data_IF_049108204407
#
_entry.id   IF_049108204407
#
_cell.length_a   1.000
_cell.length_b   1.000
_cell.length_c   1.000
_cell.angle_alpha   90.00
_cell.angle_beta   90.00
_cell.angle_gamma   90.00
#
_symmetry.space_group_name_H-M   'P 1'
#
loop_
_entity.id
_entity.type
_entity.pdbx_description
1 polymer ?
#
# COMPACT_ATOMS: atom_id res chain seq x y z
N UNK A 1 65.31 30.48 27.31
CA UNK A 1 64.14 30.58 28.05
C UNK A 1 63.40 32.34 28.11
N UNK A 2 61.94 32.18 28.49
CA UNK A 2 60.88 31.19 28.56
C UNK A 2 59.58 32.35 27.58
N UNK A 3 58.44 31.80 26.92
CA UNK A 3 56.98 31.27 26.98
C UNK A 3 56.09 32.85 27.13
N UNK A 4 54.66 33.16 26.60
CA UNK A 4 54.17 32.80 26.80
C UNK A 4 52.86 32.63 26.10
N UNK A 5 52.18 31.62 25.95
CA UNK A 5 51.09 31.69 24.73
C UNK A 5 49.81 32.64 25.08
N UNK A 6 49.18 33.10 24.49
CA UNK A 6 47.37 33.79 24.71
C UNK A 6 46.61 33.64 22.96
N UNK A 7 45.97 32.47 23.25
CA UNK A 7 44.91 31.76 23.19
C UNK A 7 43.30 32.93 23.52
N UNK A 8 43.31 33.44 22.32
CA UNK A 8 42.13 34.75 22.22
C UNK A 8 40.57 33.75 22.37
N UNK A 9 40.11 33.76 22.89
CA UNK A 9 38.68 32.84 23.06
C UNK A 9 37.76 33.92 21.92
N UNK A 10 36.99 32.30 20.87
CA UNK A 10 36.62 32.89 20.09
C UNK A 10 35.32 33.20 20.51
N UNK A 11 34.28 34.12 20.17
CA UNK A 11 33.37 34.98 20.28
C UNK A 11 32.16 33.79 19.63
N UNK A 12 31.22 32.79 19.98
CA UNK A 12 30.29 32.05 19.76
C UNK A 12 29.36 32.85 20.18
N UNK A 13 28.94 33.60 18.80
CA UNK A 13 27.44 34.03 18.96
C UNK A 13 27.24 34.02 17.49
N UNK A 14 26.28 32.85 17.05
CA UNK A 14 25.15 32.54 16.11
C UNK A 14 23.98 33.18 16.76
N UNK A 15 23.59 34.25 16.17
CA UNK A 15 21.89 34.71 16.32
C UNK A 15 21.35 33.96 15.58
N UNK A 16 21.19 32.88 15.53
CA UNK A 16 19.26 32.35 15.12
C UNK A 16 18.41 32.48 15.91
N UNK A 17 17.63 33.25 15.72
CA UNK A 17 16.09 33.52 16.56
C UNK A 17 15.49 31.97 16.21
N UNK A 18 15.11 31.15 17.13
CA UNK A 18 14.41 29.69 16.70
C UNK A 18 13.27 29.75 15.95
N UNK A 19 12.62 30.74 15.23
CA UNK A 19 11.63 31.27 14.86
C UNK A 19 11.49 30.96 13.06
N UNK A 20 12.18 30.26 12.75
CA UNK A 20 12.38 29.82 11.70
C UNK A 20 12.75 27.78 11.67
N UNK A 21 11.90 27.02 11.68
CA UNK A 21 11.63 25.57 11.16
C UNK A 21 10.08 26.04 10.70
N UNK A 22 9.79 25.70 9.12
CA UNK A 22 8.79 26.02 8.80
C UNK A 22 8.30 24.55 8.91
N UNK A 23 6.96 24.68 9.56
CA UNK A 23 5.95 23.68 9.68
C UNK A 23 5.84 22.58 9.22
N UNK A 24 7.07 22.02 9.52
CA UNK A 24 6.86 20.72 8.71
C UNK A 24 5.91 19.74 9.49
N UNK A 25 4.82 19.73 8.76
CA UNK A 25 3.89 18.39 8.96
C UNK A 25 4.54 17.18 8.74
N UNK A 26 4.52 16.02 9.54
CA UNK A 26 5.07 14.90 9.28
C UNK A 26 3.41 14.26 9.03
N UNK A 27 4.13 12.63 8.14
CA UNK A 27 3.23 11.97 7.95
C UNK A 27 3.45 11.03 6.64
N UNK A 28 2.62 10.43 6.20
CA UNK A 28 2.88 9.06 5.40
C UNK A 28 1.50 8.86 5.06
N UNK A 29 1.25 8.17 3.88
CA UNK A 29 0.19 7.32 3.16
C UNK A 29 1.05 5.89 3.13
N UNK A 30 1.14 5.18 3.98
CA UNK A 30 1.66 3.84 4.11
C UNK A 30 0.78 2.79 3.19
N UNK A 31 -0.24 2.40 2.88
CA UNK A 31 -1.11 2.02 1.70
C UNK A 31 -1.86 0.91 2.57
N UNK A 32 -2.42 0.01 1.45
CA UNK A 32 -4.09 -0.84 1.64
C UNK A 32 -3.69 -2.21 2.18
N UNK A 33 -3.90 -2.75 3.51
CA UNK A 33 -4.07 -3.89 4.29
C UNK A 33 -5.07 -4.40 5.32
N UNK A 34 -5.70 -5.23 4.55
CA UNK A 34 -7.09 -5.88 4.88
C UNK A 34 -8.20 -5.00 4.42
N UNK A 35 -8.31 -4.64 3.13
CA UNK A 35 -9.33 -3.51 3.01
C UNK A 35 -9.68 -2.19 3.51
N UNK A 36 -8.59 -1.75 4.20
CA UNK A 36 -8.35 -0.52 4.82
C UNK A 36 -7.21 0.06 4.51
N UNK A 37 -7.34 1.39 3.53
CA UNK A 37 -6.08 2.59 3.39
C UNK A 37 -5.63 2.84 4.66
N UNK A 38 -4.05 2.78 5.19
CA UNK A 38 -4.13 3.53 6.44
C UNK A 38 -2.51 4.40 6.12
N UNK A 39 -2.62 5.14 6.76
CA UNK A 39 -1.75 6.00 7.47
C UNK A 39 -1.19 6.76 8.32
N UNK A 40 -0.88 7.77 8.39
CA UNK A 40 -0.33 8.57 9.76
C UNK A 40 -0.23 10.13 8.96
N UNK A 41 -0.45 10.96 9.75
CA UNK A 41 -0.13 12.32 10.05
C UNK A 41 -0.10 13.08 11.27
N UNK A 42 0.92 14.06 11.74
CA UNK A 42 1.13 14.78 12.92
C UNK A 42 1.94 16.51 12.36
N UNK A 43 1.68 16.67 13.46
CA UNK A 43 2.05 18.13 13.30
C UNK A 43 2.81 18.45 14.85
N UNK A 44 4.47 18.74 14.28
CA UNK A 44 5.39 18.78 15.76
C UNK A 44 5.36 20.49 16.23
N UNK A 45 4.46 21.43 15.63
CA UNK A 45 3.96 22.56 16.32
C UNK A 45 2.67 22.11 16.91
N UNK A 46 1.93 21.44 16.66
CA UNK A 46 0.49 21.25 17.54
C UNK A 46 0.76 19.82 17.68
N UNK A 47 1.14 19.21 18.94
CA UNK A 47 1.12 17.63 19.01
C UNK A 47 0.20 17.33 19.81
N UNK A 48 -0.67 17.97 20.72
CA UNK A 48 -1.97 17.26 21.28
C UNK A 48 -3.28 17.30 19.71
N UNK A 49 -2.73 18.07 18.76
CA UNK A 49 -3.69 18.38 17.84
C UNK A 49 -3.55 16.89 16.83
N UNK A 50 -5.24 16.54 16.56
CA UNK A 50 -5.30 15.39 15.57
C UNK A 50 -5.39 16.32 14.51
N UNK A 51 -5.03 15.52 13.50
CA UNK A 51 -4.61 16.12 11.79
C UNK A 51 -5.93 15.25 11.19
N UNK A 52 -6.67 16.54 10.47
CA UNK A 52 -7.52 16.20 9.29
C UNK A 52 -6.66 15.63 8.05
N UNK A 53 -7.05 14.40 7.89
CA UNK A 53 -6.39 13.92 6.50
C UNK A 53 -7.91 14.51 5.25
N UNK A 54 -7.23 14.20 4.24
CA UNK A 54 -8.70 14.62 3.41
C UNK A 54 -8.11 13.38 2.33
N UNK A 55 -8.82 12.57 1.93
CA UNK A 55 -8.33 11.45 0.65
C UNK A 55 -9.05 11.82 -0.68
N UNK A 56 -8.42 12.07 -1.44
CA UNK A 56 -8.71 12.38 -3.06
C UNK A 56 -8.50 11.48 -3.70
N UNK A 57 -9.60 10.78 -4.35
CA UNK A 57 -9.91 9.82 -5.40
C UNK A 57 -9.29 10.35 -6.56
N UNK A 58 -9.08 9.78 -7.73
CA UNK A 58 -8.83 9.92 -9.25
C UNK A 58 -10.08 10.17 -9.56
N UNK A 59 -10.94 9.84 -9.34
CA UNK A 59 -12.98 9.97 -9.66
C UNK A 59 -13.35 11.50 -8.80
N UNK A 60 -12.31 12.33 -8.08
CA UNK A 60 -12.62 13.03 -7.85
C UNK A 60 -13.45 13.49 -5.97
N UNK A 61 -13.87 12.13 -5.67
CA UNK A 61 -14.54 11.98 -4.37
C UNK A 61 -13.52 11.92 -3.74
N UNK A 62 -14.03 12.72 -2.20
CA UNK A 62 -13.33 13.43 -1.24
C UNK A 62 -14.05 12.51 -0.43
N UNK A 63 -13.35 12.35 0.82
CA UNK A 63 -13.34 11.87 2.22
C UNK A 63 -12.57 11.84 3.19
N UNK A 64 -13.20 12.60 4.27
CA UNK A 64 -12.78 13.05 5.49
C UNK A 64 -12.30 12.33 6.60
N UNK A 65 -11.49 11.65 7.25
CA UNK A 65 -10.76 11.23 8.32
C UNK A 65 -9.96 11.88 9.48
N UNK A 66 -9.78 11.84 10.39
CA UNK A 66 -8.89 12.17 11.39
C UNK A 66 -7.78 11.04 11.56
N UNK A 67 -6.47 11.58 12.08
CA UNK A 67 -5.59 11.01 12.73
C UNK A 67 -5.43 10.87 14.10
N UNK A 68 -6.31 10.40 14.46
CA UNK A 68 -6.81 9.61 15.69
C UNK A 68 -6.41 8.44 16.79
N UNK A 69 -6.04 7.22 15.37
CA UNK A 69 -5.61 6.00 15.93
C UNK A 69 -4.17 5.79 16.53
N UNK A 70 -4.18 4.93 17.51
CA UNK A 70 -3.18 4.31 18.24
C UNK A 70 -2.37 3.72 17.46
N UNK A 71 -1.38 3.73 17.74
CA UNK A 71 -0.10 3.22 17.04
C UNK A 71 1.31 3.22 18.12
N UNK A 72 1.42 1.65 18.66
CA UNK A 72 2.60 1.90 19.40
C UNK A 72 4.12 2.02 18.90
N UNK A 73 4.23 2.30 17.18
CA UNK A 73 4.96 2.49 16.34
C UNK A 73 5.51 3.85 16.35
N UNK A 74 4.06 4.56 16.46
CA UNK A 74 4.52 5.60 16.29
C UNK A 74 4.92 6.17 17.87
N UNK A 75 4.12 5.77 19.05
CA UNK A 75 4.56 6.40 20.23
C UNK A 75 6.18 5.72 20.71
N UNK A 76 6.63 4.50 20.15
CA UNK A 76 8.00 4.35 20.22
C UNK A 76 8.94 4.99 19.07
N UNK A 77 8.40 5.92 18.04
CA UNK A 77 9.57 6.99 17.71
C UNK A 77 9.15 8.46 17.73
N UNK A 78 8.29 8.34 19.13
CA UNK A 78 8.19 9.71 19.29
C UNK A 78 7.66 10.79 19.10
N UNK A 79 6.39 10.22 18.45
CA UNK A 79 5.56 11.03 17.58
C UNK A 79 4.16 11.37 18.33
N UNK A 80 4.55 12.42 18.56
CA UNK A 80 3.71 12.74 19.48
C UNK A 80 2.65 11.78 20.95
N UNK A 81 1.76 11.49 21.01
CA UNK A 81 1.45 11.04 21.78
C UNK A 81 1.27 8.83 21.71
N UNK A 82 1.42 9.08 20.15
CA UNK A 82 1.07 7.62 19.31
C UNK A 82 -0.04 7.47 18.59
N UNK A 83 -1.14 8.66 19.00
CA UNK A 83 -2.62 8.44 18.60
C UNK A 83 -2.72 9.84 16.90
N UNK A 84 -1.62 9.61 16.20
CA UNK A 84 -1.50 9.68 15.03
C UNK A 84 -1.88 9.51 13.57
N UNK A 85 -2.32 8.07 13.94
CA UNK A 85 -2.77 6.78 13.01
C UNK A 85 -3.91 7.15 11.78
N UNK A 86 -4.09 6.91 10.68
CA UNK A 86 -5.27 6.95 10.41
C UNK A 86 -6.11 5.82 9.53
N UNK A 87 -7.12 5.39 9.67
CA UNK A 87 -7.22 3.70 8.98
C UNK A 87 -8.92 3.91 8.18
N UNK A 88 -8.81 4.07 6.91
CA UNK A 88 -10.47 3.77 6.25
C UNK A 88 -10.96 2.95 5.08
N UNK A 89 -12.06 2.35 5.37
CA UNK A 89 -12.31 1.23 4.58
C UNK A 89 -12.45 1.69 2.96
N UNK A 90 -11.14 1.32 2.44
CA UNK A 90 -11.08 1.17 0.52
C UNK A 90 -12.41 1.59 0.13
N UNK A 91 -13.85 1.13 0.19
CA UNK A 91 -15.00 1.27 -0.25
C UNK A 91 -15.29 2.68 -0.22
N UNK A 92 -14.94 3.08 0.83
CA UNK A 92 -15.46 4.69 0.94
C UNK A 92 -14.77 5.52 0.12
N UNK A 93 -13.74 5.21 -0.01
CA UNK A 93 -12.43 6.29 -0.90
C UNK A 93 -13.21 5.63 -2.58
N UNK A 94 -13.58 4.56 -2.51
CA UNK A 94 -14.45 4.09 -3.94
C UNK A 94 -12.83 3.14 -4.75
N UNK A 95 -11.63 3.54 -4.93
CA UNK A 95 -10.83 3.12 -6.05
C UNK A 95 -9.57 3.25 -5.16
N UNK A 96 -8.48 2.73 -4.89
CA UNK A 96 -7.02 2.72 -4.55
C UNK A 96 -6.44 3.35 -5.57
N UNK A 97 -6.54 3.16 -6.82
CA UNK A 97 -5.62 4.07 -7.87
C UNK A 97 -6.10 5.25 -7.84
N UNK A 98 -4.21 5.67 -7.25
CA UNK A 98 -4.48 7.88 -7.77
C UNK A 98 -5.21 8.42 -6.57
N UNK A 99 -5.48 7.29 -4.66
CA UNK A 99 -5.56 7.97 -3.66
C UNK A 99 -4.35 9.36 -3.34
N UNK A 100 -5.28 10.96 -3.44
CA UNK A 100 -4.16 11.78 -2.38
C UNK A 100 -4.40 11.96 -1.44
N UNK A 101 -3.36 12.17 -0.44
CA UNK A 101 -3.95 12.37 0.72
C UNK A 101 -3.17 13.75 1.58
N UNK A 102 -4.33 14.90 1.87
CA UNK A 102 -3.99 16.14 1.94
C UNK A 102 -4.13 15.93 3.57
N UNK A 103 -3.20 16.97 4.48
CA UNK A 103 -3.09 17.55 5.77
C UNK A 103 -4.13 18.55 5.59
N UNK A 104 -5.26 18.35 5.74
CA UNK A 104 -6.35 19.78 6.44
C UNK A 104 -6.65 20.36 4.76
N UNK A 105 -7.28 21.64 4.66
CA UNK A 105 -7.87 21.67 3.28
C UNK A 105 -6.94 22.65 2.04
N UNK A 106 -5.54 22.82 2.52
CA UNK A 106 -5.13 23.60 2.44
C UNK A 106 -3.34 23.54 2.12
N UNK A 107 -2.83 22.28 2.13
CA UNK A 107 -1.35 22.62 1.44
C UNK A 107 -0.11 21.46 1.68
N UNK A 108 -0.49 20.69 3.01
CA UNK A 108 0.43 18.81 2.94
C UNK A 108 0.34 18.23 2.38
N UNK A 109 0.84 17.26 1.32
CA UNK A 109 0.19 16.62 0.59
C UNK A 109 1.28 15.23 1.35
N UNK A 110 0.20 14.02 2.13
CA UNK A 110 1.27 13.08 2.88
C UNK A 110 2.22 12.38 1.81
N UNK A 111 3.43 12.11 1.82
CA UNK A 111 4.51 10.97 1.44
C UNK A 111 3.87 10.11 1.23
N UNK A 112 3.88 9.27 0.15
CA UNK A 112 2.95 8.20 -0.37
C UNK A 112 1.93 8.45 -1.08
N UNK A 113 1.28 9.71 -1.34
CA UNK A 113 0.19 10.29 -2.48
C UNK A 113 1.21 10.55 -3.99
N UNK A 114 0.58 11.29 -4.57
CA UNK A 114 -1.10 10.35 -5.32
C UNK A 114 -0.45 8.32 -5.00
N UNK A 115 -1.15 7.70 -4.00
CA UNK A 115 -1.01 6.24 -3.43
C UNK A 115 -1.53 5.77 -4.91
N UNK A 116 0.06 5.77 -6.20
CA UNK A 116 -0.46 4.46 -6.57
C UNK A 116 -0.01 3.09 -6.47
N UNK A 117 -1.25 1.97 -6.33
CA UNK A 117 -1.02 0.65 -6.33
C UNK A 117 0.34 0.37 -7.23
N UNK A 118 1.80 1.03 -6.60
CA UNK A 118 2.95 1.19 -7.70
C UNK A 118 3.44 0.15 -7.65
N UNK A 119 2.92 -1.20 -7.00
CA UNK A 119 3.41 -2.45 -6.71
C UNK A 119 2.74 -3.63 -7.99
N UNK A 120 2.00 -2.84 -8.71
CA UNK A 120 1.41 -3.54 -10.25
C UNK A 120 1.34 -4.89 -10.23
N UNK A 121 -0.31 -4.77 -10.30
CA UNK A 121 -1.62 -5.63 -11.15
C UNK A 121 -2.43 -4.92 -11.33
N UNK A 122 -3.36 -4.14 -12.31
CA UNK A 122 -5.00 -3.89 -12.22
C UNK A 122 -5.29 -5.30 -11.56
N UNK A 123 -6.34 -5.23 -11.07
CA UNK A 123 -7.90 -5.50 -10.81
C UNK A 123 -8.18 -6.45 -12.18
N UNK A 124 -7.97 -7.91 -12.30
CA UNK A 124 -8.18 -8.56 -13.79
C UNK A 124 -8.80 -10.08 -13.05
N UNK A 125 -10.00 -9.54 -14.47
CA UNK A 125 -11.33 -10.88 -14.21
C UNK A 125 -10.56 -11.67 -15.22
N UNK A 126 -11.08 -12.79 -15.38
CA UNK A 126 -10.65 -13.66 -16.95
C UNK A 126 -11.31 -14.58 -16.75
N UNK A 127 -12.01 -15.06 -17.67
CA UNK A 127 -12.64 -16.17 -18.01
C UNK A 127 -12.07 -17.15 -19.34
N UNK A 128 -11.47 -17.84 -18.59
CA UNK A 128 -11.20 -19.12 -20.04
C UNK A 128 -11.39 -20.63 -19.89
N UNK A 129 -12.77 -20.97 -20.57
CA UNK A 129 -13.19 -22.03 -20.96
C UNK A 129 -14.22 -22.07 -19.78
N UNK A 130 -13.85 -23.19 -18.48
CA UNK A 130 -15.02 -23.28 -17.32
C UNK A 130 -14.23 -22.57 -16.43
N UNK A 131 -12.77 -22.20 -16.44
CA UNK A 131 -11.88 -21.37 -15.48
C UNK A 131 -12.56 -19.98 -15.21
N UNK A 132 -12.90 -19.55 -14.09
CA UNK A 132 -12.38 -18.01 -13.93
C UNK A 132 -11.61 -17.95 -12.61
N UNK A 133 -10.82 -16.58 -13.07
CA UNK A 133 -10.31 -15.83 -11.75
C UNK A 133 -10.08 -14.61 -11.81
N UNK A 134 -10.16 -13.47 -10.66
CA UNK A 134 -9.92 -12.65 -10.28
C UNK A 134 -9.03 -12.58 -9.62
N UNK A 135 -7.59 -11.62 -10.09
CA UNK A 135 -6.33 -10.68 -9.40
C UNK A 135 -6.96 -9.52 -8.66
N UNK A 136 -6.94 -9.36 -7.18
CA UNK A 136 -7.35 -7.78 -6.76
C UNK A 136 -6.41 -7.04 -6.55
N UNK A 137 -5.10 -7.14 -7.13
CA UNK A 137 -3.64 -6.50 -7.20
C UNK A 137 -2.35 -6.89 -6.49
N UNK A 138 -1.36 -6.63 -6.65
CA UNK A 138 -0.78 -6.71 -5.62
C UNK A 138 0.17 -5.61 -4.48
N UNK A 139 -0.98 -5.39 -3.38
CA UNK A 139 -1.30 -4.46 -2.21
C UNK A 139 0.23 -4.65 -1.84
N UNK A 140 0.50 -3.60 -1.68
CA UNK A 140 1.87 -3.04 -0.43
C UNK A 140 2.76 -3.95 0.44
N UNK A 141 2.88 -5.21 0.06
CA UNK A 141 2.53 -6.53 0.79
C UNK A 141 3.19 -7.43 0.40
N UNK A 142 3.71 -7.68 -0.61
CA UNK A 142 4.85 -8.86 -1.32
C UNK A 142 4.07 -10.31 -1.64
N UNK A 143 2.66 -9.99 -2.09
CA UNK A 143 1.82 -11.30 -2.43
C UNK A 143 0.91 -10.91 -3.33
N UNK A 144 0.75 -11.46 -4.38
CA UNK A 144 -0.27 -11.81 -5.23
C UNK A 144 -1.89 -12.14 -4.71
N UNK A 145 -2.78 -11.46 -4.62
CA UNK A 145 -4.25 -11.79 -3.71
C UNK A 145 -5.58 -12.00 -5.33
N UNK A 146 -5.98 -13.03 -5.21
CA UNK A 146 -6.71 -13.44 -6.11
C UNK A 146 -8.15 -14.40 -5.37
N UNK A 147 -9.13 -14.47 -6.60
CA UNK A 147 -9.84 -16.03 -6.27
C UNK A 147 -9.94 -16.73 -7.83
N UNK A 148 -9.62 -18.38 -7.25
CA UNK A 148 -9.88 -18.64 -8.68
C UNK A 148 -11.00 -20.11 -8.72
N UNK A 149 -11.62 -20.40 -9.48
CA UNK A 149 -12.92 -21.29 -9.80
C UNK A 149 -12.63 -21.83 -10.70
N UNK A 150 -13.37 -23.26 -10.98
CA UNK A 150 -14.01 -23.88 -12.17
C UNK A 150 -15.51 -24.26 -11.98
N UNK A 151 -16.50 -23.75 -13.57
CA UNK A 151 -17.66 -23.28 -13.06
C UNK A 151 -17.93 -24.58 -13.51
N UNK A 152 -17.60 -25.61 -14.04
CA UNK A 152 -17.53 -27.00 -14.20
C UNK A 152 -17.50 -28.00 -12.91
N UNK A 153 -16.55 -27.60 -11.87
CA UNK A 153 -15.92 -28.45 -10.97
C UNK A 153 -15.80 -27.58 -10.00
N UNK A 154 -16.83 -27.44 -9.49
CA UNK A 154 -16.80 -26.35 -8.45
C UNK A 154 -15.97 -26.53 -7.15
N UNK A 155 -15.87 -27.90 -6.90
CA UNK A 155 -14.66 -28.43 -5.84
C UNK A 155 -13.61 -28.10 -6.34
N UNK A 156 -13.20 -28.09 -7.42
CA UNK A 156 -11.73 -28.26 -8.20
C UNK A 156 -11.10 -26.86 -7.62
N UNK A 157 -9.72 -27.20 -6.83
CA UNK A 157 -8.89 -26.33 -6.46
C UNK A 157 -7.52 -26.62 -7.02
N UNK A 158 -7.19 -25.88 -7.78
CA UNK A 158 -6.18 -25.46 -9.01
C UNK A 158 -5.25 -25.38 -8.40
N UNK A 159 -3.72 -26.07 -8.31
CA UNK A 159 -2.51 -25.47 -8.01
C UNK A 159 -1.93 -24.56 -9.06
N UNK A 160 -2.09 -23.26 -8.66
CA UNK A 160 -1.72 -21.54 -9.10
C UNK A 160 -0.29 -21.63 -8.99
N UNK A 161 -0.01 -21.43 -10.46
CA UNK A 161 1.43 -20.68 -10.14
C UNK A 161 1.89 -19.93 -10.59
N UNK A 162 2.86 -19.11 -10.11
CA UNK A 162 2.91 -17.48 -10.74
C UNK A 162 4.24 -17.61 -11.56
N UNK A 163 4.41 -17.74 -12.89
CA UNK A 163 5.64 -17.60 -13.15
C UNK A 163 5.72 -16.74 -14.01
N UNK A 164 7.15 -16.46 -14.60
CA UNK A 164 8.09 -15.57 -14.79
C UNK A 164 8.84 -15.99 -16.32
N UNK A 165 8.43 -16.73 -18.05
CA UNK A 165 8.63 -17.84 -18.53
C UNK A 165 8.34 -19.00 -17.63
N UNK A 166 9.53 -19.73 -17.74
CA UNK A 166 9.47 -20.98 -17.92
C UNK A 166 9.66 -21.10 -16.48
N UNK A 167 10.16 -20.25 -15.23
CA UNK A 167 10.64 -19.78 -13.93
C UNK A 167 9.29 -19.66 -12.79
N UNK A 168 9.03 -20.67 -12.01
CA UNK A 168 7.91 -20.68 -11.13
C UNK A 168 8.20 -19.57 -10.08
N UNK A 169 7.45 -18.57 -9.86
CA UNK A 169 8.36 -17.62 -8.99
C UNK A 169 7.19 -18.03 -7.46
N UNK A 170 6.04 -18.76 -7.13
CA UNK A 170 5.56 -18.97 -6.29
C UNK A 170 4.65 -19.44 -6.79
N UNK A 171 3.70 -20.46 -6.07
CA UNK A 171 2.73 -21.46 -5.88
C UNK A 171 2.12 -21.64 -4.76
N UNK A 172 0.72 -22.00 -4.91
CA UNK A 172 -0.30 -22.45 -3.73
C UNK A 172 -1.89 -22.79 -4.10
N UNK A 173 -2.44 -23.22 -3.08
CA UNK A 173 -3.97 -23.32 -3.13
C UNK A 173 -4.54 -22.52 -3.32
N UNK A 174 -5.65 -22.20 -3.20
CA UNK A 174 -7.05 -21.38 -3.28
C UNK A 174 -7.64 -22.06 -2.52
N UNK A 175 -7.38 -22.04 -0.90
CA UNK A 175 -8.01 -22.29 0.72
C UNK A 175 -8.31 -21.62 1.28
N UNK A 176 -8.65 -19.86 1.12
CA UNK A 176 -9.07 -18.68 1.67
C UNK A 176 -10.59 -19.03 1.63
N UNK A 177 -11.14 -18.05 2.91
CA UNK A 177 -12.24 -18.04 2.45
C UNK A 177 -12.66 -16.47 2.43
N UNK A 178 -13.59 -16.25 1.35
CA UNK A 178 -13.72 -14.96 0.51
C UNK A 178 -15.47 -14.52 0.42
N UNK A 179 -15.48 -13.06 0.56
CA UNK A 179 -17.08 -12.86 0.88
C UNK A 179 -17.79 -12.37 -0.50
N UNK A 180 -16.64 -11.32 -1.33
CA UNK A 180 -17.26 -11.37 -2.57
C UNK A 180 -16.65 -12.53 -3.97
N UNK A 181 -17.11 -13.66 -2.79
CA UNK A 181 -17.49 -14.55 -4.44
C UNK A 181 -18.64 -14.62 -4.60
N UNK A 182 -19.05 -15.20 -6.86
CA UNK A 182 -20.31 -15.95 -6.95
C UNK A 182 -21.00 -16.53 -6.23
N UNK A 183 -22.25 -16.53 -6.05
CA UNK A 183 -22.71 -17.34 -4.76
C UNK A 183 -23.10 -18.89 -6.09
N UNK A 184 -23.38 -19.53 -5.01
CA UNK A 184 -23.35 -21.50 -5.35
C UNK A 184 -21.83 -22.03 -5.22
N UNK A 185 -20.71 -21.38 -4.47
CA UNK A 185 -19.14 -22.00 -4.44
C UNK A 185 -19.28 -22.20 -2.50
N UNK A 186 -18.60 -22.88 -1.90
CA UNK A 186 -18.15 -23.33 -0.70
C UNK A 186 -17.31 -22.00 0.07
N UNK A 187 -17.47 -20.83 -0.91
CA UNK A 187 -16.18 -19.80 -0.28
C UNK A 187 -14.38 -20.00 -0.32
N UNK A 188 -14.59 -20.89 -0.33
CA UNK A 188 -13.02 -20.96 -0.24
C UNK A 188 -12.25 -21.45 -1.77
N UNK A 189 -12.14 -20.27 -1.92
CA UNK A 189 -11.65 -19.87 -3.74
C UNK A 189 -10.42 -19.04 -3.31
N UNK A 190 -10.35 -17.88 -2.46
CA UNK A 190 -9.21 -17.55 -2.18
C UNK A 190 -8.00 -17.94 -2.23
N UNK A 191 -6.97 -17.09 -2.80
CA UNK A 191 -5.40 -17.20 -2.88
C UNK A 191 -4.39 -16.18 -2.30
N UNK A 192 -3.73 -16.36 -1.73
CA UNK A 192 -2.58 -15.65 -1.50
C UNK A 192 -1.16 -16.22 -2.39
N UNK A 193 -0.11 -15.39 -2.66
CA UNK A 193 0.70 -15.92 -3.69
C UNK A 193 1.88 -15.25 -3.47
N UNK A 194 2.87 -15.33 -2.29
CA UNK A 194 3.69 -14.29 -2.19
C UNK A 194 4.81 -14.05 -2.86
N UNK A 195 5.30 -13.18 -3.22
CA UNK A 195 6.45 -12.20 -4.56
C UNK A 195 7.39 -12.32 -3.45
N UNK A 196 8.62 -12.40 -4.21
CA UNK A 196 9.49 -12.47 -3.73
C UNK A 196 10.21 -10.69 -4.08
N UNK A 197 10.43 -10.16 -3.15
CA UNK A 197 11.25 -8.70 -3.78
C UNK A 197 11.94 -8.39 -5.14
N UNK A 198 11.91 -7.65 -5.72
CA UNK A 198 12.49 -7.51 -7.23
C UNK A 198 11.74 -8.39 -7.99
N UNK A 199 10.58 -9.17 -8.06
CA UNK A 199 9.83 -9.53 -9.20
C UNK A 199 9.14 -8.31 -10.03
N UNK A 200 9.58 -8.05 -11.70
CA UNK A 200 9.13 -7.06 -12.18
C UNK A 200 9.21 -7.64 -13.55
N UNK A 201 8.54 -7.32 -14.62
CA UNK A 201 8.11 -7.50 -15.86
C UNK A 201 6.69 -8.49 -15.98
N UNK A 202 6.87 -8.92 -17.30
CA UNK A 202 5.50 -10.04 -17.59
C UNK A 202 5.68 -11.35 -16.50
N UNK A 203 4.59 -11.73 -16.49
CA UNK A 203 4.17 -12.72 -15.55
C UNK A 203 2.69 -12.97 -16.14
N UNK A 204 2.56 -14.70 -15.86
CA UNK A 204 1.94 -15.72 -15.87
C UNK A 204 1.38 -16.35 -15.04
N UNK A 205 -0.04 -16.42 -14.69
CA UNK A 205 -0.75 -17.56 -13.46
C UNK A 205 -1.16 -18.35 -14.31
N UNK A 206 -0.62 -19.67 -13.68
CA UNK A 206 -1.63 -21.07 -14.68
C UNK A 206 -2.11 -21.90 -13.65
N UNK A 207 -2.87 -22.49 -14.14
CA UNK A 207 -3.06 -23.55 -13.48
C UNK A 207 -2.18 -24.88 -13.69
N UNK A 208 -1.19 -25.08 -12.95
CA UNK A 208 -0.16 -25.84 -12.57
C UNK A 208 -0.43 -27.80 -12.77
N UNK A 209 -1.78 -27.97 -12.52
CA UNK A 209 -2.44 -29.71 -12.60
C UNK A 209 -3.26 -29.91 -14.07
N UNK A 210 -3.71 -28.88 -14.56
CA UNK A 210 -3.72 -29.04 -16.09
C UNK A 210 -3.31 -28.52 -17.01
N UNK A 211 -2.30 -27.75 -16.48
CA UNK A 211 -1.66 -26.77 -17.51
C UNK A 211 -2.05 -25.40 -18.42
N UNK A 212 -3.18 -25.07 -17.40
CA UNK A 212 -3.74 -24.06 -18.30
C UNK A 212 -3.34 -22.74 -17.74
N UNK A 213 -3.38 -21.83 -18.94
CA UNK A 213 -2.92 -20.34 -18.82
C UNK A 213 -4.27 -19.86 -18.18
N UNK A 214 -4.27 -19.32 -16.87
CA UNK A 214 -5.52 -18.12 -16.39
C UNK A 214 -4.97 -16.78 -16.43
N UNK A 215 -4.06 -16.37 -16.73
CA UNK A 215 -3.78 -14.88 -16.62
C UNK A 215 -1.70 -14.71 -17.32
N UNK A 216 -2.14 -13.43 -18.30
CA UNK A 216 -1.13 -12.73 -17.98
C UNK A 216 -0.93 -11.80 -17.72
N UNK A 217 -0.17 -11.03 -17.01
CA UNK A 217 -0.32 -9.39 -16.48
C UNK A 217 1.27 -9.21 -16.83
N UNK A 218 1.66 -7.43 -15.96
CA UNK A 218 3.07 -6.72 -15.69
C UNK A 218 2.99 -6.53 -14.48
N UNK A 219 3.95 -7.26 -13.75
CA UNK A 219 4.44 -6.71 -12.66
C UNK A 219 5.67 -5.39 -12.37
N UNK A 220 4.95 -3.97 -12.01
CA UNK A 220 6.19 -2.81 -11.71
C UNK A 220 5.87 -1.89 -12.43
N UNK A 221 5.94 -0.78 -12.34
CA UNK A 221 5.40 0.56 -13.34
C UNK A 221 5.04 -0.05 -14.16
N UNK A 222 4.09 1.03 -14.63
CA UNK A 222 3.32 1.75 -16.14
C UNK A 222 4.97 2.75 -16.52
N UNK A 223 5.11 2.55 -17.34
CA UNK A 223 5.50 3.70 -17.77
C UNK A 223 4.57 4.70 -18.10
N UNK A 224 4.32 5.75 -17.90
CA UNK A 224 3.68 6.78 -18.22
C UNK A 224 4.36 7.17 -19.08
N UNK A 225 3.74 6.70 -20.77
CA UNK A 225 4.29 7.22 -21.72
C UNK A 225 4.21 9.05 -21.65
N UNK A 226 5.08 9.83 -21.32
CA UNK A 226 5.17 11.74 -21.55
C UNK A 226 4.40 11.68 -22.71
#
# INVERSE_FOLDING_TARGET
MPLHLFSLPRPGFSPHPSWWRPTRKEGRLEGIGGGLLHGWAFDPGEPSRRQRVILVSRTGQRLETLADRYRADLAAAGIGDGHHGFAVPLELVGSAAGIRALVEDGGFELPGSPFADDDGVPPLEFDRGSMRARIDGAHGSRALTGWVLDRQDRSYRPLLALRQGERVLSQGRPTRARRDMPEGFDGLHGFTLPLRPGVRGRCTLVDAERGTLLATFRIGRHAVRS
#
